data_IF_116263385771
#
_entry.id   IF_116263385771
#
_cell.length_a   1.000
_cell.length_b   1.000
_cell.length_c   1.000
_cell.angle_alpha   90.00
_cell.angle_beta   90.00
_cell.angle_gamma   90.00
#
_symmetry.space_group_name_H-M   'P 1'
#
loop_
_entity.id
_entity.type
_entity.pdbx_description
1 polymer ?
#
# COMPACT_ATOMS: atom_id res chain seq x y z
N UNK A 1 0.76 -24.88 6.33
CA UNK A 1 -0.14 -24.96 7.90
C UNK A 1 -1.36 -23.84 7.56
N UNK A 2 -2.04 -23.92 8.58
CA UNK A 2 -3.07 -23.31 7.97
C UNK A 2 -2.96 -21.79 9.19
N UNK A 3 -2.55 -20.65 8.70
CA UNK A 3 -2.26 -19.68 9.42
C UNK A 3 -3.50 -18.70 9.79
N UNK A 4 -4.35 -19.20 8.70
CA UNK A 4 -5.52 -18.50 8.56
C UNK A 4 -6.26 -18.73 9.76
N UNK A 5 -6.39 -20.54 10.06
CA UNK A 5 -7.04 -20.97 11.35
C UNK A 5 -6.55 -20.42 12.51
N UNK A 6 -5.25 -20.64 12.72
CA UNK A 6 -4.85 -20.33 13.64
C UNK A 6 -4.88 -18.72 14.15
N UNK A 7 -5.13 -18.00 13.30
CA UNK A 7 -5.50 -16.49 13.74
C UNK A 7 -6.92 -15.77 13.84
N UNK A 8 -7.78 -16.57 13.21
CA UNK A 8 -9.23 -16.53 13.17
C UNK A 8 -10.13 -16.74 14.25
N UNK A 9 -8.98 -17.97 15.24
CA UNK A 9 -10.05 -18.08 16.29
C UNK A 9 -9.53 -17.62 17.71
N UNK A 10 -8.64 -16.30 17.29
CA UNK A 10 -8.91 -15.23 18.72
C UNK A 10 -8.87 -13.70 17.89
N UNK A 11 -9.93 -13.30 18.76
CA UNK A 11 -10.12 -12.20 18.70
C UNK A 11 -9.33 -11.25 19.63
N UNK A 12 -8.05 -11.11 18.53
CA UNK A 12 -6.86 -10.20 19.28
C UNK A 12 -7.54 -9.10 18.98
N UNK A 13 -8.59 -8.40 20.21
CA UNK A 13 -8.75 -7.08 20.25
C UNK A 13 -7.56 -6.34 20.16
N UNK A 14 -7.41 -5.71 18.74
CA UNK A 14 -6.58 -4.41 18.96
C UNK A 14 -6.95 -3.55 19.25
N UNK A 15 -6.54 -2.38 19.94
CA UNK A 15 -7.25 -1.60 20.73
C UNK A 15 -8.15 -1.32 20.26
N UNK A 16 -9.49 -0.85 20.75
CA UNK A 16 -11.07 -0.51 20.45
C UNK A 16 -10.76 1.22 20.34
N UNK A 17 -10.13 1.23 21.87
CA UNK A 17 -9.48 2.37 21.95
C UNK A 17 -8.80 3.67 20.57
N UNK A 18 -8.00 2.76 20.16
CA UNK A 18 -6.91 3.75 19.39
C UNK A 18 -8.09 3.86 17.77
N UNK A 19 -8.63 3.33 17.62
CA UNK A 19 -9.60 3.48 16.63
C UNK A 19 -10.41 4.32 16.71
N UNK A 20 -10.63 5.30 16.15
CA UNK A 20 -11.43 6.93 15.98
C UNK A 20 -12.71 6.16 15.13
N UNK A 21 -13.57 7.21 15.79
CA UNK A 21 -14.93 6.98 14.78
C UNK A 21 -14.48 7.70 13.75
N UNK A 22 -14.17 8.83 13.38
CA UNK A 22 -13.71 9.70 12.62
C UNK A 22 -12.92 8.80 11.62
N UNK A 23 -12.12 8.22 11.89
CA UNK A 23 -11.15 6.88 10.97
C UNK A 23 -11.91 6.00 9.84
N UNK A 24 -13.52 5.31 10.74
CA UNK A 24 -13.95 4.43 10.48
C UNK A 24 -14.74 5.23 9.45
N UNK A 25 -15.44 6.29 9.56
CA UNK A 25 -16.03 7.18 9.02
C UNK A 25 -15.42 7.46 7.46
N UNK A 26 -13.91 7.95 7.46
CA UNK A 26 -13.55 8.43 6.36
C UNK A 26 -12.94 7.19 6.14
N UNK A 27 -12.80 5.98 6.53
CA UNK A 27 -12.54 4.94 5.44
C UNK A 27 -14.04 4.24 4.64
N UNK A 28 -14.80 4.25 5.22
CA UNK A 28 -16.04 4.34 4.55
C UNK A 28 -16.52 5.12 3.21
N UNK A 29 -16.16 6.49 3.51
CA UNK A 29 -16.13 7.44 2.32
C UNK A 29 -15.19 7.44 1.27
N UNK A 30 -13.80 7.06 1.56
CA UNK A 30 -12.85 6.53 0.99
C UNK A 30 -13.32 5.47 0.06
N UNK A 31 -13.69 4.22 0.87
CA UNK A 31 -14.47 2.74 -0.12
C UNK A 31 -15.38 3.24 -1.28
N UNK A 32 -16.33 4.07 -0.74
CA UNK A 32 -17.38 4.79 -1.62
C UNK A 32 -17.02 5.72 -2.49
N UNK A 33 -15.96 6.57 -2.75
CA UNK A 33 -16.39 7.67 -3.52
C UNK A 33 -14.88 6.88 -4.39
N UNK A 34 -15.16 7.08 -6.06
CA UNK A 34 -13.54 6.58 -7.08
C UNK A 34 -12.47 7.67 -6.58
N UNK A 35 -11.22 6.11 -6.82
CA UNK A 35 -10.32 7.23 -7.21
C UNK A 35 -9.78 9.25 -6.89
N UNK A 36 -10.63 9.12 -8.03
CA UNK A 36 -9.92 10.86 -8.39
C UNK A 36 -11.07 12.43 -7.60
N UNK A 37 -11.96 11.46 -6.65
CA UNK A 37 -13.18 12.57 -6.10
C UNK A 37 -12.81 12.50 -4.78
N UNK A 38 -11.41 11.60 -4.27
CA UNK A 38 -10.63 12.01 -2.86
C UNK A 38 -11.18 13.67 -2.65
N UNK A 39 -11.67 14.18 -2.23
CA UNK A 39 -11.26 15.72 -1.63
C UNK A 39 -10.60 15.49 -0.09
N UNK A 40 -9.51 16.06 0.06
CA UNK A 40 -9.41 16.60 1.45
C UNK A 40 -10.08 17.10 2.66
N UNK A 41 -11.25 16.81 2.76
CA UNK A 41 -12.44 17.34 3.50
C UNK A 41 -11.69 17.16 4.68
N UNK A 42 -11.63 18.74 5.29
CA UNK A 42 -11.21 18.82 7.11
C UNK A 42 -12.46 18.72 7.66
N UNK A 43 -13.64 17.94 7.37
CA UNK A 43 -15.13 18.05 7.88
C UNK A 43 -14.86 16.86 8.74
N UNK A 44 -14.99 17.26 9.90
CA UNK A 44 -15.32 16.34 11.05
C UNK A 44 -17.00 16.32 10.48
N UNK A 45 -17.31 14.91 10.93
CA UNK A 45 -18.64 14.67 11.43
C UNK A 45 -18.99 14.19 12.67
N UNK A 46 -19.67 15.59 12.73
CA UNK A 46 -19.99 15.06 14.69
C UNK A 46 -21.48 14.34 14.41
N UNK A 47 -21.35 13.22 15.10
CA UNK A 47 -22.42 12.02 15.19
C UNK A 47 -23.21 13.00 16.75
N UNK A 48 -24.44 13.81 16.10
CA UNK A 48 -25.33 14.64 16.47
C UNK A 48 -26.37 13.24 17.53
N UNK A 49 -26.53 13.25 18.33
CA UNK A 49 -27.90 12.50 19.31
C UNK A 49 -29.00 13.10 18.51
N UNK A 50 -30.09 12.81 17.95
CA UNK A 50 -30.99 13.66 17.12
C UNK A 50 -32.20 13.93 18.73
N UNK A 51 -32.09 14.67 19.47
CA UNK A 51 -32.77 15.14 20.16
C UNK A 51 -33.29 16.35 19.37
N UNK A 52 -34.86 15.94 18.87
CA UNK A 52 -35.96 16.25 18.74
C UNK A 52 -36.02 17.87 17.65
N UNK A 53 -36.38 17.36 16.55
CA UNK A 53 -36.35 17.97 15.15
C UNK A 53 -37.08 17.34 13.77
N UNK A 54 -38.15 17.71 14.04
CA UNK A 54 -39.19 17.26 12.96
C UNK A 54 -38.76 17.51 12.01
N UNK A 55 -38.56 16.61 10.86
CA UNK A 55 -38.67 16.53 9.26
C UNK A 55 -39.21 15.60 8.94
N UNK A 56 -41.04 15.97 8.16
CA UNK A 56 -41.85 14.86 8.14
C UNK A 56 -41.82 14.83 6.59
N UNK A 57 -40.88 13.19 6.45
CA UNK A 57 -41.22 12.26 4.99
C UNK A 57 -41.90 11.38 5.59
N UNK A 58 -43.31 10.97 4.33
CA UNK A 58 -43.96 9.41 4.62
C UNK A 58 -43.24 8.27 4.67
N UNK A 59 -44.03 7.24 5.44
CA UNK A 59 -43.86 6.51 5.76
C UNK A 59 -44.34 4.98 4.58
N UNK A 60 -43.53 4.17 4.65
CA UNK A 60 -43.98 2.52 4.44
C UNK A 60 -42.61 1.84 4.47
N UNK A 61 -43.29 0.87 5.73
CA UNK A 61 -42.59 -0.58 5.92
C UNK A 61 -41.15 -0.69 6.60
N UNK A 62 -41.13 -1.12 7.73
CA UNK A 62 -39.77 -1.69 8.44
C UNK A 62 -39.26 -1.10 9.24
N UNK A 63 -39.43 -0.55 10.73
CA UNK A 63 -38.38 -0.30 11.39
C UNK A 63 -37.27 -1.15 12.15
N UNK A 64 -36.55 -1.27 11.32
CA UNK A 64 -35.58 -1.35 11.28
C UNK A 64 -34.77 -0.11 12.76
N UNK A 65 -34.60 -0.15 13.72
CA UNK A 65 -34.02 1.10 14.69
C UNK A 65 -32.79 0.65 14.68
N UNK A 66 -31.86 0.66 13.69
CA UNK A 66 -30.46 0.18 13.68
C UNK A 66 -30.55 2.16 14.01
N UNK A 67 -29.71 2.58 15.10
CA UNK A 67 -29.04 3.86 15.27
C UNK A 67 -27.56 3.66 14.66
N UNK A 68 -27.01 4.70 14.38
CA UNK A 68 -26.36 4.77 12.99
C UNK A 68 -24.75 4.87 13.45
N UNK A 69 -25.27 5.32 15.20
CA UNK A 69 -23.75 5.21 15.83
C UNK A 69 -23.80 3.67 16.50
N UNK A 70 -24.52 2.82 16.19
CA UNK A 70 -24.75 1.20 16.70
C UNK A 70 -23.74 0.20 15.72
N UNK A 71 -24.37 1.40 14.09
CA UNK A 71 -23.59 0.17 13.02
C UNK A 71 -22.16 0.95 13.19
N UNK A 72 -21.75 2.13 13.33
CA UNK A 72 -20.61 2.42 13.79
C UNK A 72 -19.97 1.66 14.75
N UNK A 73 -20.06 1.58 16.12
CA UNK A 73 -19.69 0.88 16.78
C UNK A 73 -19.18 -0.78 15.92
N UNK A 74 -20.46 -1.40 15.50
CA UNK A 74 -20.18 -2.75 15.23
C UNK A 74 -19.34 -2.72 14.03
N UNK A 75 -18.93 -1.40 13.45
CA UNK A 75 -18.27 -1.50 12.07
C UNK A 75 -16.64 -1.41 12.58
N UNK A 76 -16.36 -0.70 13.70
CA UNK A 76 -15.29 -0.62 14.40
C UNK A 76 -14.39 -1.38 15.03
N UNK A 77 -15.67 -2.48 15.71
CA UNK A 77 -15.41 -3.77 16.03
C UNK A 77 -15.05 -4.76 15.07
N UNK A 78 -15.47 -4.41 13.96
CA UNK A 78 -15.08 -5.55 12.46
C UNK A 78 -13.35 -5.27 12.48
N UNK A 79 -13.48 -3.67 12.03
CA UNK A 79 -12.02 -3.28 11.60
C UNK A 79 -11.23 -3.52 12.40
N UNK A 80 -11.21 -3.44 13.70
CA UNK A 80 -10.03 -4.22 14.80
C UNK A 80 -9.97 -5.26 14.96
N UNK A 81 -10.80 -6.30 14.68
CA UNK A 81 -10.85 -7.76 14.52
C UNK A 81 -10.24 -8.08 13.12
N UNK A 82 -10.24 -7.68 12.01
CA UNK A 82 -9.57 -7.88 10.74
C UNK A 82 -8.26 -7.41 10.93
N UNK A 83 -7.55 -6.14 11.30
CA UNK A 83 -6.33 -5.72 11.21
C UNK A 83 -5.76 -6.69 12.70
N UNK A 84 -6.84 -7.26 13.64
CA UNK A 84 -6.14 -8.70 14.21
C UNK A 84 -5.64 -9.47 13.52
N UNK A 85 -6.40 -10.14 13.26
CA UNK A 85 -6.45 -11.40 12.22
C UNK A 85 -5.21 -11.31 11.06
N UNK A 86 -5.36 -10.25 10.12
CA UNK A 86 -4.28 -10.21 9.54
C UNK A 86 -3.35 -9.62 9.89
N UNK A 87 -2.92 -8.70 10.94
CA UNK A 87 -1.19 -8.72 11.52
C UNK A 87 -1.03 -9.95 12.09
N UNK A 88 -1.82 -10.92 12.79
CA UNK A 88 -1.46 -12.64 13.54
C UNK A 88 -1.00 -13.12 12.45
N UNK A 89 -1.52 -13.21 10.82
CA UNK A 89 -1.06 -14.23 10.22
C UNK A 89 0.26 -13.32 9.05
N UNK A 90 0.37 -12.02 9.35
CA UNK A 90 1.77 -11.52 8.61
C UNK A 90 2.91 -12.30 9.68
N UNK A 91 2.73 -12.22 11.19
CA UNK A 91 3.19 -12.82 11.94
C UNK A 91 3.42 -13.93 12.10
N UNK A 92 2.70 -15.04 11.86
CA UNK A 92 2.62 -16.01 11.56
C UNK A 92 3.65 -16.41 10.43
N UNK A 93 3.94 -15.52 9.39
CA UNK A 93 4.69 -15.89 8.34
C UNK A 93 6.02 -14.97 8.20
N UNK A 94 6.57 -15.22 9.22
CA UNK A 94 7.63 -14.04 9.35
C UNK A 94 7.58 -12.96 8.48
N UNK A 95 6.53 -12.38 8.02
CA UNK A 95 7.18 -10.93 6.99
C UNK A 95 6.73 -9.88 7.77
N UNK A 96 6.71 -9.94 8.97
CA UNK A 96 6.73 -8.79 9.84
C UNK A 96 7.26 -9.27 11.04
N UNK A 97 7.45 -8.33 12.04
CA UNK A 97 8.01 -8.11 13.42
C UNK A 97 6.91 -7.87 14.41
N UNK A 98 7.48 -8.26 15.56
CA UNK A 98 6.63 -7.58 17.13
C UNK A 98 5.96 -6.13 17.05
N UNK A 99 6.96 -5.09 15.86
CA UNK A 99 6.51 -3.66 16.04
C UNK A 99 5.65 -3.44 14.98
N UNK A 100 5.19 -4.48 13.99
CA UNK A 100 4.66 -4.23 12.86
C UNK A 100 5.92 -3.74 11.38
N UNK A 101 6.77 -3.60 11.90
CA UNK A 101 7.46 -3.08 10.17
C UNK A 101 7.95 -4.72 10.10
N UNK A 102 8.45 -4.09 8.53
CA UNK A 102 8.84 -5.16 7.68
C UNK A 102 10.54 -5.96 8.32
N UNK A 103 9.95 -7.88 8.28
CA UNK A 103 11.15 -8.78 8.93
C UNK A 103 11.90 -8.88 7.58
N UNK A 104 12.94 -7.60 7.79
CA UNK A 104 14.01 -7.42 6.59
C UNK A 104 15.12 -8.76 6.44
N UNK A 105 15.21 -9.21 7.62
CA UNK A 105 16.03 -10.30 7.94
C UNK A 105 15.35 -11.44 7.19
N UNK A 106 14.10 -11.68 7.13
CA UNK A 106 13.55 -13.10 6.26
C UNK A 106 13.49 -12.93 5.04
N UNK A 107 13.16 -11.31 4.42
CA UNK A 107 13.56 -10.93 3.08
C UNK A 107 14.87 -11.34 2.71
N UNK A 108 15.71 -10.43 3.30
CA UNK A 108 17.24 -11.00 2.91
C UNK A 108 17.48 -12.13 2.62
N UNK A 109 17.02 -13.32 3.53
CA UNK A 109 17.10 -14.63 3.89
C UNK A 109 17.04 -15.39 1.82
N UNK A 110 15.69 -14.87 2.22
CA UNK A 110 14.81 -15.47 0.71
C UNK A 110 15.44 -14.98 -0.20
N UNK A 111 16.26 -13.75 -0.64
CA UNK A 111 17.07 -13.28 -1.62
C UNK A 111 18.09 -14.21 -1.77
N UNK A 112 18.76 -14.29 -1.00
CA UNK A 112 20.30 -14.96 -0.88
C UNK A 112 19.87 -16.25 -1.07
N UNK A 113 19.00 -16.73 -0.94
CA UNK A 113 18.35 -18.06 -1.30
C UNK A 113 17.98 -18.76 -2.83
N UNK A 114 18.11 -17.52 -3.94
CA UNK A 114 18.14 -17.56 -4.83
C UNK A 114 19.20 -18.51 -5.48
N UNK A 115 19.12 -18.75 -7.56
CA UNK A 115 20.19 -19.61 -7.64
C UNK A 115 21.26 -18.84 -7.95
N UNK A 116 22.16 -20.01 -8.17
CA UNK A 116 23.58 -19.16 -8.16
C UNK A 116 23.47 -18.33 -9.46
N UNK A 117 23.32 -18.82 -10.14
CA UNK A 117 23.43 -18.19 -11.83
C UNK A 117 22.34 -16.77 -12.30
N UNK A 118 21.88 -16.84 -10.63
CA UNK A 118 21.02 -15.04 -11.41
C UNK A 118 21.70 -14.03 -10.05
N UNK A 119 23.05 -13.91 -10.07
CA UNK A 119 24.01 -13.11 -9.03
C UNK A 119 23.11 -11.67 -9.28
N UNK A 120 22.84 -11.52 -10.55
CA UNK A 120 22.48 -10.07 -11.07
C UNK A 120 21.06 -9.60 -10.76
N UNK A 121 20.39 -10.38 -10.77
CA UNK A 121 18.97 -10.81 -10.21
C UNK A 121 18.93 -10.12 -8.34
N UNK A 122 19.59 -11.57 -7.82
CA UNK A 122 19.92 -11.27 -6.12
C UNK A 122 20.09 -9.91 -6.30
N UNK A 123 21.60 -9.08 -6.85
CA UNK A 123 21.79 -7.36 -6.54
C UNK A 123 20.70 -6.77 -7.01
N UNK A 124 19.83 -6.38 -7.63
CA UNK A 124 18.77 -5.88 -7.91
C UNK A 124 17.87 -6.24 -6.68
N UNK A 125 17.59 -7.15 -6.30
CA UNK A 125 16.25 -7.30 -5.68
C UNK A 125 16.73 -6.99 -4.08
N UNK A 126 18.18 -7.10 -4.06
CA UNK A 126 19.09 -6.72 -2.21
C UNK A 126 18.72 -5.29 -1.98
N UNK A 127 19.19 -4.32 -3.44
CA UNK A 127 18.96 -2.55 -3.26
C UNK A 127 17.68 -2.18 -3.48
N UNK A 128 16.90 -3.12 -3.87
CA UNK A 128 15.37 -3.06 -4.37
C UNK A 128 14.66 -3.19 -2.84
N UNK A 129 15.30 -3.99 -1.93
CA UNK A 129 15.18 -4.14 -0.86
C UNK A 129 15.13 -3.15 0.42
N UNK A 130 16.84 -2.53 0.42
CA UNK A 130 17.01 -1.56 0.81
C UNK A 130 16.39 -0.18 0.77
N UNK A 131 16.06 -0.15 -0.03
CA UNK A 131 15.80 1.30 -1.01
C UNK A 131 13.92 1.46 -0.34
N UNK A 132 13.30 0.00 -0.40
CA UNK A 132 11.70 0.44 0.23
C UNK A 132 12.05 0.17 2.00
N UNK A 133 12.81 -0.36 2.28
CA UNK A 133 13.20 -0.21 3.80
C UNK A 133 13.47 1.49 4.23
N UNK A 134 13.62 1.43 3.71
CA UNK A 134 14.50 3.07 3.72
C UNK A 134 12.85 3.89 3.60
N UNK A 135 12.44 3.66 1.98
CA UNK A 135 10.98 4.47 2.17
C UNK A 135 10.02 4.02 3.43
N UNK A 136 9.99 3.31 3.69
CA UNK A 136 8.53 2.74 4.53
C UNK A 136 8.93 3.55 5.95
N UNK A 137 10.09 3.73 6.41
CA UNK A 137 10.60 4.34 7.50
C UNK A 137 10.43 6.09 7.37
N UNK A 138 10.25 6.41 6.44
CA UNK A 138 9.96 7.76 5.64
C UNK A 138 8.51 8.63 5.45
N UNK A 139 7.67 7.08 5.53
CA UNK A 139 6.25 7.18 5.87
C UNK A 139 5.75 7.49 7.32
N UNK A 140 5.24 8.17 7.49
CA UNK A 140 4.57 8.65 9.10
C UNK A 140 2.75 7.72 9.23
N UNK A 141 3.22 6.23 9.25
CA UNK A 141 1.90 5.68 9.66
C UNK A 141 0.78 6.60 10.56
N UNK A 142 0.90 7.39 11.40
CA UNK A 142 0.31 8.02 12.36
C UNK A 142 -0.88 9.37 12.24
N UNK A 143 -0.17 9.61 10.80
CA UNK A 143 -0.90 11.02 9.81
C UNK A 143 -2.39 10.22 9.17
N UNK A 144 -2.35 9.19 8.67
CA UNK A 144 -3.21 8.70 7.89
C UNK A 144 -4.43 8.20 8.49
N UNK A 145 -5.61 8.61 7.92
CA UNK A 145 -6.84 8.38 8.07
C UNK A 145 -7.40 7.21 8.25
N UNK A 146 -6.84 6.29 7.38
CA UNK A 146 -7.08 4.51 7.59
C UNK A 146 -6.38 3.92 8.73
N UNK A 147 -7.39 3.12 9.42
CA UNK A 147 -6.86 2.57 10.69
C UNK A 147 -6.17 1.71 10.29
N UNK A 148 -6.10 1.04 9.26
CA UNK A 148 -5.02 0.10 8.69
C UNK A 148 -3.68 0.69 8.06
N UNK A 149 -3.93 2.02 7.22
CA UNK A 149 -2.45 2.12 7.92
C UNK A 149 -2.04 3.03 8.72
N UNK A 150 -2.43 2.81 9.54
CA UNK A 150 -2.00 3.55 11.13
C UNK A 150 -1.10 2.48 11.76
N UNK A 151 -1.72 1.13 11.46
CA UNK A 151 -1.71 -0.28 12.18
C UNK A 151 -0.28 -1.13 11.29
N UNK A 152 -0.18 -0.89 10.01
CA UNK A 152 0.09 -1.84 9.45
C UNK A 152 0.84 -0.70 8.22
N UNK A 153 0.92 0.90 8.12
CA UNK A 153 1.53 1.74 6.83
C UNK A 153 2.73 1.20 6.77
N UNK A 154 3.67 1.05 7.51
CA UNK A 154 4.93 0.95 7.40
C UNK A 154 5.28 -0.11 6.66
N UNK A 155 4.44 -1.24 6.49
CA UNK A 155 4.60 -2.48 6.45
C UNK A 155 3.88 -2.35 4.77
N UNK A 156 2.86 -1.91 4.89
CA UNK A 156 2.09 -1.92 3.31
C UNK A 156 3.12 -1.01 2.49
N UNK A 157 3.22 -0.02 2.93
CA UNK A 157 4.34 0.99 2.29
C UNK A 157 5.41 0.30 2.06
N UNK A 158 6.58 -0.54 2.54
CA UNK A 158 7.09 -1.64 2.08
C UNK A 158 6.95 -2.45 1.37
N UNK A 159 5.81 -2.89 1.32
CA UNK A 159 5.70 -3.84 0.70
C UNK A 159 4.77 -3.63 -0.57
N UNK A 160 4.64 -2.70 -1.03
CA UNK A 160 3.95 -2.29 -2.06
C UNK A 160 5.29 -1.68 -3.04
N UNK A 161 6.15 -1.09 -2.49
CA UNK A 161 7.41 -1.02 -3.18
C UNK A 161 7.68 -1.98 -3.04
N UNK A 162 8.87 -2.88 -2.89
CA UNK A 162 9.37 -3.89 -3.09
C UNK A 162 8.85 -4.93 -3.76
N UNK A 163 7.50 -5.07 -4.01
CA UNK A 163 6.71 -5.78 -5.15
C UNK A 163 7.13 -4.90 -6.44
N UNK A 164 6.98 -3.90 -6.43
CA UNK A 164 7.01 -2.82 -7.56
C UNK A 164 8.33 -3.04 -7.99
N UNK A 165 9.90 -3.33 -7.12
CA UNK A 165 11.24 -3.38 -7.31
C UNK A 165 11.24 -4.96 -7.68
N UNK A 166 10.98 -5.81 -7.09
CA UNK A 166 10.69 -7.08 -7.35
C UNK A 166 10.42 -7.20 -9.09
N UNK A 167 9.43 -6.69 -9.46
CA UNK A 167 8.74 -6.82 -11.02
C UNK A 167 9.70 -5.97 -11.98
N UNK A 168 10.80 -5.32 -11.67
CA UNK A 168 11.11 -4.11 -12.02
C UNK A 168 12.78 -5.10 -12.38
N UNK A 169 12.91 -6.15 -10.74
CA UNK A 169 14.21 -6.58 -11.44
C UNK A 169 13.75 -7.76 -12.17
N UNK A 170 12.90 -8.19 -12.09
CA UNK A 170 12.84 -9.68 -12.95
C UNK A 170 12.31 -8.99 -14.30
N UNK A 171 11.84 -8.00 -14.71
CA UNK A 171 12.11 -7.77 -16.12
C UNK A 171 13.31 -7.34 -16.65
N UNK A 172 14.31 -6.30 -15.66
CA UNK A 172 15.65 -6.01 -16.25
C UNK A 172 16.62 -7.32 -16.36
N UNK A 173 15.95 -8.32 -15.75
CA UNK A 173 16.85 -9.51 -15.71
C UNK A 173 16.73 -10.31 -17.29
N UNK A 174 15.31 -10.61 -17.08
CA UNK A 174 14.99 -11.15 -18.34
C UNK A 174 15.15 -10.26 -19.85
N UNK A 175 15.59 -8.75 -19.95
CA UNK A 175 15.84 -8.26 -20.79
C UNK A 175 17.65 -8.21 -21.10
N UNK A 176 18.02 -8.33 -20.19
CA UNK A 176 19.37 -8.40 -20.60
C UNK A 176 19.97 -10.15 -20.63
N UNK A 177 18.85 -11.17 -20.02
CA UNK A 177 19.32 -12.49 -20.61
C UNK A 177 18.84 -12.49 -22.45
N UNK A 178 18.08 -11.75 -22.98
CA UNK A 178 17.73 -11.68 -24.27
C UNK A 178 18.78 -10.69 -24.83
N UNK A 179 19.53 -9.87 -24.23
CA UNK A 179 20.59 -8.72 -24.11
C UNK A 179 21.87 -9.40 -25.30
N UNK A 180 22.08 -10.46 -24.22
CA UNK A 180 23.21 -10.97 -24.34
C UNK A 180 23.20 -12.01 -25.72
N UNK A 181 21.75 -12.83 -25.99
CA UNK A 181 21.64 -13.17 -26.88
C UNK A 181 21.80 -12.56 -28.40
N UNK A 182 21.30 -11.23 -28.34
CA UNK A 182 21.57 -10.57 -29.74
C UNK A 182 22.77 -8.75 -29.70
N UNK A 183 23.65 -9.90 -28.50
CA UNK A 183 25.19 -8.82 -28.75
C UNK A 183 24.74 -7.59 -28.76
N UNK A 184 23.94 -7.34 -27.59
CA UNK A 184 23.68 -5.30 -27.36
C UNK A 184 24.64 -5.45 -26.02
N UNK A 185 25.76 -4.06 -26.33
CA UNK A 185 26.99 -3.89 -25.06
C UNK A 185 26.43 -2.74 -24.31
N UNK A 186 25.52 -2.31 -24.51
CA UNK A 186 24.96 -0.88 -23.46
C UNK A 186 23.50 -1.19 -23.05
N UNK A 187 23.03 -2.10 -22.85
CA UNK A 187 21.50 -2.37 -22.15
C UNK A 187 21.17 -1.97 -20.83
N UNK A 188 22.07 -2.22 -19.87
CA UNK A 188 22.43 -1.68 -18.04
C UNK A 188 21.85 -0.37 -18.45
N UNK A 189 22.50 0.35 -18.69
CA UNK A 189 22.12 2.37 -18.75
C UNK A 189 20.69 2.23 -19.30
N UNK A 190 20.56 1.82 -20.54
CA UNK A 190 19.07 1.69 -21.03
C UNK A 190 18.06 1.60 -20.07
N UNK A 191 18.14 0.15 -19.53
CA UNK A 191 17.09 -0.51 -18.60
C UNK A 191 16.90 0.72 -17.08
N UNK A 192 18.32 0.96 -16.68
CA UNK A 192 17.89 2.00 -15.98
C UNK A 192 17.09 3.68 -15.69
N UNK A 193 17.50 3.87 -17.08
CA UNK A 193 17.02 5.04 -18.00
C UNK A 193 15.19 4.77 -17.92
N UNK A 194 14.95 3.55 -18.74
CA UNK A 194 13.61 3.01 -18.88
C UNK A 194 12.86 2.76 -18.09
N UNK A 195 13.60 2.24 -17.13
CA UNK A 195 12.62 1.54 -15.65
C UNK A 195 12.78 2.80 -14.40
N UNK A 196 13.04 4.24 -14.87
CA UNK A 196 13.63 5.21 -14.04
C UNK A 196 14.36 4.89 -12.84
N UNK A 197 15.43 5.44 -13.13
CA UNK A 197 16.86 5.12 -11.91
C UNK A 197 17.68 6.23 -12.74
N UNK A 198 17.31 7.35 -13.10
CA UNK A 198 18.38 8.40 -12.76
C UNK A 198 17.44 9.54 -13.39
N UNK A 199 17.26 10.55 -12.21
CA UNK A 199 16.24 11.94 -12.37
C UNK A 199 17.45 12.86 -13.24
N UNK A 200 19.07 12.59 -12.83
CA UNK A 200 19.91 13.84 -13.01
C UNK A 200 20.39 13.98 -14.06
N UNK A 201 20.19 13.07 -15.40
CA UNK A 201 19.98 13.47 -16.58
C UNK A 201 19.27 13.82 -17.42
N UNK A 202 17.97 14.26 -17.18
CA UNK A 202 16.94 14.40 -18.18
C UNK A 202 17.12 16.19 -18.46
N UNK A 203 17.83 16.62 -17.28
CA UNK A 203 17.86 18.11 -17.86
C UNK A 203 19.61 18.14 -19.12
N UNK A 204 20.50 17.60 -18.78
CA UNK A 204 21.47 17.37 -20.03
C UNK A 204 21.01 16.81 -21.16
N UNK A 205 20.01 15.71 -21.20
CA UNK A 205 19.98 15.52 -22.45
C UNK A 205 18.89 16.60 -23.29
N UNK A 206 18.47 17.03 -22.60
CA UNK A 206 17.78 18.25 -23.71
C UNK A 206 18.20 19.58 -24.42
N UNK A 207 19.46 19.58 -23.64
CA UNK A 207 20.76 20.26 -24.17
C UNK A 207 21.36 19.87 -25.24
N UNK A 208 21.42 18.65 -25.46
CA UNK A 208 22.57 17.73 -26.15
C UNK A 208 21.94 17.34 -27.38
N UNK A 209 20.51 17.02 -27.23
CA UNK A 209 19.48 16.50 -28.36
C UNK A 209 18.34 18.05 -28.56
N UNK A 210 18.43 18.87 -29.36
CA UNK A 210 17.14 19.42 -29.81
C UNK A 210 16.19 19.02 -30.30
N UNK A 211 15.42 17.64 -29.77
CA UNK A 211 14.26 17.18 -29.77
C UNK A 211 13.30 18.04 -29.18
N UNK A 212 12.71 19.19 -30.26
CA UNK A 212 11.37 19.53 -29.74
C UNK A 212 10.32 18.21 -30.16
N UNK A 213 10.06 17.57 -29.61
CA UNK A 213 8.59 16.96 -29.68
C UNK A 213 8.59 16.01 -28.09
N UNK A 214 7.29 15.90 -28.07
CA UNK A 214 6.95 14.92 -27.03
C UNK A 214 6.55 15.69 -25.68
N UNK A 215 6.62 17.50 -25.26
CA UNK A 215 5.39 17.78 -24.75
C UNK A 215 3.84 17.09 -25.25
N UNK A 216 3.42 16.13 -24.58
CA UNK A 216 2.02 15.73 -24.68
C UNK A 216 1.63 14.25 -24.14
N UNK A 217 0.68 14.20 -23.88
CA UNK A 217 -0.12 12.89 -23.22
C UNK A 217 1.01 11.74 -22.21
N UNK A 218 -0.07 12.33 -20.58
CA UNK A 218 0.46 12.15 -19.48
C UNK A 218 -0.52 12.35 -18.36
N UNK A 219 -1.93 13.08 -19.31
CA UNK A 219 -2.96 13.44 -18.31
C UNK A 219 -3.94 13.52 -19.11
N UNK A 220 -4.94 12.25 -18.48
CA UNK A 220 -6.07 11.57 -18.87
C UNK A 220 -6.29 10.44 -18.50
N UNK A 221 -6.99 10.26 -17.45
CA UNK A 221 -7.68 8.69 -17.75
C UNK A 221 -7.47 7.48 -17.40
N UNK A 222 -7.05 7.14 -16.77
CA UNK A 222 -7.29 5.51 -16.13
C UNK A 222 -8.29 5.12 -15.73
N UNK A 223 -9.65 4.94 -16.37
CA UNK A 223 -10.92 3.92 -16.23
C UNK A 223 -10.19 2.32 -15.53
N UNK A 224 -10.57 2.29 -14.25
CA UNK A 224 -10.81 1.06 -13.85
C UNK A 224 -12.31 1.13 -12.94
#
# INVERSE_FOLDING_TARGET
MDSSKKCSTQPQLFGIKDIQFQDVIDEIINMALPWGSRQDSTQYVQVVSSAGGSSKRHTTGGTHKHNTAGKLYHMKEKMACMIGNLTCMLRDLDWIVEDNTPNIPYYEKRINGLPREKQYLKAELLWGLDVCKDFSMCISPQRAKSPFMKELGTFISFFQCFRKKEIMACMKNGLKEYAVKDDYEAIDELLNYGFGMDMKMRDQMKEKMGITAFGGVMGGDLIF
#
